data_IF_743880484682
#
_entry.id   IF_743880484682
#
_cell.length_a   1.000
_cell.length_b   1.000
_cell.length_c   1.000
_cell.angle_alpha   90.00
_cell.angle_beta   90.00
_cell.angle_gamma   90.00
#
_symmetry.space_group_name_H-M   'P 1'
#
loop_
_entity.id
_entity.type
_entity.pdbx_description
1 polymer ?
#
# COMPACT_ATOMS: atom_id res chain seq x y z
N UNK A 1 -46.36 -48.83 13.39
CA UNK A 1 -45.53 -47.41 12.86
C UNK A 1 -45.21 -47.00 14.49
N UNK A 2 -43.42 -46.72 14.12
CA UNK A 2 -43.00 -46.95 15.26
C UNK A 2 -41.98 -45.48 14.74
N UNK A 3 -42.10 -44.50 15.52
CA UNK A 3 -41.60 -42.97 14.63
C UNK A 3 -40.21 -42.99 14.91
N UNK A 4 -39.41 -42.18 14.30
CA UNK A 4 -37.58 -42.21 14.82
C UNK A 4 -37.58 -41.22 15.55
N UNK A 5 -36.54 -40.71 16.34
CA UNK A 5 -36.44 -39.54 17.00
C UNK A 5 -35.54 -38.47 16.26
N UNK A 6 -36.19 -37.11 16.01
CA UNK A 6 -35.14 -36.31 15.35
C UNK A 6 -34.09 -35.52 15.92
N UNK A 7 -33.29 -35.13 15.24
CA UNK A 7 -31.86 -34.97 16.12
C UNK A 7 -32.23 -33.73 16.39
N UNK A 8 -31.58 -33.32 17.56
CA UNK A 8 -31.63 -31.75 18.06
C UNK A 8 -30.38 -31.45 17.66
N UNK A 9 -30.41 -29.78 17.11
CA UNK A 9 -29.06 -28.94 15.99
C UNK A 9 -28.33 -28.63 17.07
N UNK A 10 -27.27 -29.60 17.17
CA UNK A 10 -25.70 -29.09 17.88
C UNK A 10 -25.36 -27.99 17.40
N UNK A 11 -25.48 -27.24 17.90
CA UNK A 11 -24.83 -25.48 18.38
C UNK A 11 -23.14 -25.89 18.36
N UNK A 12 -22.51 -25.52 17.12
CA UNK A 12 -21.21 -25.73 17.29
C UNK A 12 -20.60 -24.70 18.08
N UNK A 13 -20.21 -24.95 19.40
CA UNK A 13 -19.57 -23.59 20.32
C UNK A 13 -18.48 -23.17 19.42
N UNK A 14 -17.99 -22.07 18.81
CA UNK A 14 -17.44 -21.50 18.50
C UNK A 14 -15.99 -21.27 19.74
N UNK A 15 -15.49 -22.25 19.50
CA UNK A 15 -14.08 -22.45 20.46
C UNK A 15 -13.04 -21.21 19.57
N UNK A 16 -12.49 -19.85 20.33
CA UNK A 16 -11.45 -18.97 20.38
C UNK A 16 -10.16 -19.85 19.95
N UNK A 17 -10.10 -20.66 19.06
CA UNK A 17 -8.50 -21.33 18.58
C UNK A 17 -7.28 -20.62 18.07
N UNK A 18 -6.12 -20.33 19.45
CA UNK A 18 -5.48 -19.51 19.33
C UNK A 18 -4.74 -18.73 18.15
N UNK A 19 -4.31 -17.66 18.50
CA UNK A 19 -3.56 -17.09 17.02
C UNK A 19 -2.38 -17.79 17.23
N UNK A 20 -1.59 -18.07 15.75
CA UNK A 20 -0.41 -18.62 15.76
C UNK A 20 0.34 -17.18 16.03
N UNK A 21 1.17 -17.38 17.29
CA UNK A 21 1.48 -16.21 17.84
C UNK A 21 2.90 -16.77 17.68
N UNK A 22 3.22 -17.45 16.49
CA UNK A 22 4.87 -18.02 16.28
C UNK A 22 4.74 -17.01 14.99
N UNK A 23 3.85 -16.66 14.11
CA UNK A 23 3.51 -16.24 12.69
C UNK A 23 4.39 -15.22 12.17
N UNK A 24 5.64 -15.12 12.17
CA UNK A 24 6.05 -13.59 11.86
C UNK A 24 5.61 -12.90 10.27
N UNK A 25 5.31 -11.88 10.42
CA UNK A 25 4.95 -11.50 9.36
C UNK A 25 4.86 -10.00 9.22
N UNK A 26 5.38 -9.73 8.11
CA UNK A 26 6.10 -7.83 7.57
C UNK A 26 5.14 -7.51 6.77
N UNK A 27 5.05 -6.19 6.63
CA UNK A 27 4.17 -5.25 5.79
C UNK A 27 5.25 -4.41 5.18
N UNK A 28 5.60 -4.24 4.14
CA UNK A 28 6.61 -3.36 3.37
C UNK A 28 6.15 -2.79 2.31
N UNK A 29 6.93 -1.16 2.71
CA UNK A 29 6.36 -0.48 1.53
C UNK A 29 8.11 0.18 1.01
N UNK A 30 8.46 -0.14 -0.73
CA UNK A 30 9.31 0.16 -0.85
C UNK A 30 9.37 1.45 -2.08
N UNK A 31 9.39 2.93 -1.39
CA UNK A 31 8.99 3.95 -2.03
C UNK A 31 9.89 4.16 -2.50
N UNK A 32 10.27 5.59 -3.50
CA UNK A 32 11.46 6.23 -3.93
C UNK A 32 12.40 6.51 -2.64
N UNK A 33 11.57 7.84 -2.24
CA UNK A 33 12.35 7.88 -0.86
C UNK A 33 12.26 7.24 0.15
N UNK A 34 11.61 6.55 0.63
CA UNK A 34 11.51 5.76 2.28
C UNK A 34 11.44 4.79 1.96
N UNK A 35 11.76 3.51 2.55
CA UNK A 35 11.61 2.26 2.37
C UNK A 35 10.73 1.93 4.14
N UNK A 36 9.75 1.56 4.07
CA UNK A 36 9.21 1.07 5.67
C UNK A 36 8.83 0.20 5.60
N UNK A 37 8.79 -0.59 6.96
CA UNK A 37 7.81 -1.79 7.34
C UNK A 37 8.03 -1.97 8.59
N UNK A 38 7.07 -2.87 8.58
CA UNK A 38 6.16 -3.23 9.58
C UNK A 38 5.84 -4.37 10.22
N UNK A 39 6.46 -5.20 11.27
CA UNK A 39 6.66 -6.69 11.52
C UNK A 39 5.47 -6.96 13.31
N UNK A 40 4.79 -8.38 12.57
CA UNK A 40 4.11 -8.58 13.78
C UNK A 40 4.04 -8.17 14.47
N UNK A 41 3.13 -7.88 15.65
CA UNK A 41 2.79 -7.20 17.52
C UNK A 41 4.02 -5.94 17.68
N UNK A 42 4.55 -5.23 16.30
CA UNK A 42 5.20 -4.25 16.96
C UNK A 42 4.81 -2.99 16.26
N UNK A 43 4.87 -1.69 16.45
CA UNK A 43 4.27 -0.61 15.92
C UNK A 43 4.28 -0.33 14.91
N UNK A 44 5.60 0.23 14.34
CA UNK A 44 6.62 0.87 13.41
C UNK A 44 8.11 0.08 13.60
N UNK A 45 8.60 -0.18 12.64
CA UNK A 45 10.18 -0.62 12.94
C UNK A 45 11.08 -0.13 12.33
N UNK A 46 10.89 0.01 11.04
CA UNK A 46 11.88 0.55 9.87
C UNK A 46 10.93 1.40 9.17
N UNK A 47 11.81 2.69 8.94
CA UNK A 47 11.11 4.32 8.20
C UNK A 47 12.41 4.89 7.99
N UNK A 48 13.34 4.41 6.88
CA UNK A 48 14.55 4.89 6.70
C UNK A 48 14.86 5.24 4.84
N UNK A 49 15.74 6.56 4.66
CA UNK A 49 15.84 6.68 3.53
C UNK A 49 16.49 5.46 2.20
N UNK A 50 15.41 5.03 1.01
CA UNK A 50 15.56 4.44 -0.11
C UNK A 50 16.58 4.72 -0.50
N UNK A 51 18.14 4.34 -0.44
CA UNK A 51 19.09 4.45 -0.37
C UNK A 51 20.37 3.09 -0.18
N UNK A 52 21.22 3.06 -1.18
CA UNK A 52 22.22 2.07 -1.12
C UNK A 52 23.37 2.80 -1.88
N UNK A 53 24.93 2.45 -0.67
CA UNK A 53 25.80 2.70 -0.91
C UNK A 53 27.10 1.26 -1.17
N UNK A 54 27.25 0.91 -2.71
CA UNK A 54 28.03 0.21 -2.81
C UNK A 54 29.61 0.58 -3.23
N UNK A 55 29.51 2.10 -2.55
CA UNK A 55 31.29 2.32 -2.28
C UNK A 55 31.43 3.55 -3.05
N UNK A 56 30.69 3.81 -4.60
CA UNK A 56 31.52 5.03 -5.32
C UNK A 56 30.41 5.97 -5.14
N UNK A 57 29.20 6.01 -4.23
CA UNK A 57 28.29 7.11 -4.38
C UNK A 57 26.61 6.69 -3.52
N UNK A 58 26.09 7.45 -3.73
CA UNK A 58 24.72 7.68 -3.00
C UNK A 58 24.11 6.50 -4.58
N UNK A 59 22.91 5.45 -4.00
CA UNK A 59 22.43 5.15 -5.00
C UNK A 59 20.82 4.53 -4.82
N UNK A 60 19.95 5.11 -5.39
CA UNK A 60 18.51 5.47 -5.33
C UNK A 60 18.06 4.36 -6.38
N UNK A 61 17.64 3.01 -5.28
CA UNK A 61 17.32 1.66 -6.31
C UNK A 61 15.78 1.65 -6.38
N UNK A 62 15.13 2.41 -6.35
CA UNK A 62 13.51 2.50 -6.62
C UNK A 62 13.46 4.02 -6.77
N UNK A 63 12.86 4.31 -7.98
CA UNK A 63 13.00 5.13 -8.80
C UNK A 63 11.42 5.48 -9.84
N UNK A 64 10.51 6.63 -9.57
CA UNK A 64 9.62 7.39 -10.65
C UNK A 64 8.47 5.50 -11.07
N UNK A 65 8.08 5.00 -9.43
CA UNK A 65 7.53 3.52 -9.88
C UNK A 65 7.81 2.37 -10.31
N UNK A 66 9.14 2.23 -10.44
CA UNK A 66 9.98 1.26 -11.10
C UNK A 66 11.02 1.28 -9.42
N UNK A 67 11.43 -0.52 -9.92
CA UNK A 67 13.10 -0.88 -8.93
C UNK A 67 14.00 -1.31 -10.26
N UNK A 68 15.00 -0.04 -10.21
CA UNK A 68 15.85 0.09 -11.11
C UNK A 68 17.13 -0.31 -10.93
N UNK A 69 17.26 -0.84 -9.32
CA UNK A 69 18.39 -1.97 -9.10
C UNK A 69 18.10 -3.04 -7.99
N UNK A 70 17.58 -3.96 -8.65
CA UNK A 70 16.81 -4.86 -7.65
C UNK A 70 17.89 -5.55 -6.88
N UNK A 71 19.04 -6.14 -7.14
CA UNK A 71 20.73 -6.44 -6.70
C UNK A 71 20.94 -5.59 -5.35
N UNK A 72 20.38 -4.30 -5.39
CA UNK A 72 21.10 -3.39 -4.94
C UNK A 72 19.89 -3.59 -3.56
N UNK A 73 18.20 -2.99 -3.86
CA UNK A 73 17.20 -3.26 -3.16
C UNK A 73 17.60 -4.27 -2.49
N UNK A 74 17.98 -5.92 -3.09
CA UNK A 74 17.70 -7.03 -2.17
C UNK A 74 18.95 -6.90 -1.39
N UNK A 75 20.35 -6.19 -1.23
CA UNK A 75 21.15 -6.04 0.40
C UNK A 75 21.03 -5.20 1.25
N UNK A 76 20.16 -3.85 0.51
CA UNK A 76 19.79 -3.01 1.30
C UNK A 76 18.48 -3.83 2.33
N UNK A 77 17.61 -4.35 1.80
CA UNK A 77 16.52 -5.23 2.86
C UNK A 77 17.01 -6.16 3.87
N UNK A 78 18.22 -7.01 3.06
CA UNK A 78 18.81 -7.85 3.96
C UNK A 78 19.38 -7.16 5.39
N UNK A 79 20.36 -6.05 4.83
CA UNK A 79 20.70 -5.44 5.94
C UNK A 79 19.76 -5.04 7.04
N UNK A 80 18.90 -4.40 6.67
CA UNK A 80 17.48 -3.35 7.45
C UNK A 80 16.89 -4.58 8.17
N UNK A 81 16.32 -5.88 7.78
CA UNK A 81 15.90 -6.72 7.80
C UNK A 81 16.27 -8.18 8.42
N UNK A 82 17.07 -8.37 7.68
CA UNK A 82 17.52 -9.85 7.94
C UNK A 82 17.66 -9.65 9.45
N UNK A 83 18.77 -8.99 9.97
CA UNK A 83 18.68 -9.76 11.30
C UNK A 83 17.56 -9.27 12.61
N UNK A 84 16.71 -9.04 11.60
CA UNK A 84 15.59 -9.02 13.02
C UNK A 84 14.30 -9.78 12.70
N UNK A 85 14.36 -10.43 11.67
CA UNK A 85 13.56 -11.38 11.55
C UNK A 85 13.94 -12.85 12.38
N UNK A 86 13.08 -13.55 12.66
CA UNK A 86 13.53 -15.00 13.49
C UNK A 86 14.27 -15.61 12.70
N UNK A 87 15.09 -16.28 13.46
CA UNK A 87 16.28 -17.45 12.91
C UNK A 87 15.11 -18.39 12.10
N UNK A 88 14.40 -18.72 12.67
CA UNK A 88 13.64 -19.90 12.10
C UNK A 88 12.48 -19.44 11.74
N UNK A 89 11.81 -20.23 10.60
CA UNK A 89 10.21 -20.19 10.07
C UNK A 89 10.56 -19.07 8.99
N UNK A 90 9.53 -18.72 7.52
CA UNK A 90 9.39 -18.11 7.00
C UNK A 90 8.42 -17.01 6.96
N UNK A 91 8.26 -15.83 6.91
CA UNK A 91 7.39 -14.78 6.96
C UNK A 91 6.24 -14.48 6.13
N UNK A 92 5.02 -14.66 6.62
CA UNK A 92 4.37 -13.32 5.13
C UNK A 92 4.48 -12.60 5.31
N UNK A 93 4.78 -11.97 4.10
CA UNK A 93 5.37 -10.86 3.48
C UNK A 93 4.20 -9.61 2.82
N UNK A 94 3.37 -8.81 3.11
CA UNK A 94 2.52 -8.20 2.41
C UNK A 94 3.21 -6.95 1.75
N UNK A 95 3.47 -6.94 0.71
CA UNK A 95 4.22 -5.96 0.29
C UNK A 95 3.43 -4.91 -0.76
N UNK A 96 3.50 -3.39 -0.47
CA UNK A 96 2.35 -2.37 -1.32
C UNK A 96 3.34 -1.96 -2.42
N UNK A 97 2.27 -1.51 -3.71
CA UNK A 97 2.77 -1.42 -4.96
C UNK A 97 2.21 -0.78 -5.64
N UNK A 98 2.74 0.33 -6.29
CA UNK A 98 2.45 0.84 -7.39
C UNK A 98 1.20 0.18 -8.28
N UNK A 99 -0.02 0.70 -8.21
CA UNK A 99 -1.13 0.47 -9.21
C UNK A 99 -0.30 0.09 -10.63
N UNK A 100 -0.07 1.18 -11.43
CA UNK A 100 0.89 0.73 -12.87
C UNK A 100 2.09 0.46 -12.87
N UNK A 101 2.80 0.19 -11.80
CA UNK A 101 3.91 -0.54 -12.04
C UNK A 101 3.96 -1.90 -12.75
N UNK A 102 2.75 -2.47 -12.97
CA UNK A 102 2.67 -4.00 -13.85
C UNK A 102 3.29 -5.29 -13.10
N UNK A 103 3.19 -5.94 -14.21
CA UNK A 103 4.37 -7.50 -13.84
C UNK A 103 5.77 -6.97 -13.84
N UNK A 104 6.26 -6.19 -13.98
CA UNK A 104 7.78 -6.05 -13.89
C UNK A 104 8.28 -5.59 -12.64
N UNK A 105 7.48 -4.62 -12.12
CA UNK A 105 7.77 -3.76 -10.65
C UNK A 105 7.32 -4.96 -9.70
N UNK A 106 6.61 -5.82 -10.04
CA UNK A 106 6.31 -7.25 -9.18
C UNK A 106 7.20 -8.35 -8.97
N UNK A 107 7.79 -8.72 -10.32
CA UNK A 107 9.12 -9.57 -10.36
C UNK A 107 9.83 -9.13 -10.13
N UNK A 108 10.19 -7.54 -9.95
CA UNK A 108 11.17 -7.02 -9.68
C UNK A 108 11.68 -7.13 -7.80
N UNK A 109 10.52 -6.70 -7.38
CA UNK A 109 9.94 -6.58 -5.79
C UNK A 109 9.96 -7.89 -5.23
N UNK A 110 9.91 -9.11 -6.04
CA UNK A 110 9.51 -10.41 -5.66
C UNK A 110 11.00 -10.87 -5.12
N UNK A 111 12.00 -10.44 -6.36
CA UNK A 111 12.74 -11.07 -6.25
C UNK A 111 13.91 -10.45 -5.25
N UNK A 112 13.88 -9.15 -5.29
CA UNK A 112 14.38 -7.89 -4.12
C UNK A 112 13.93 -8.73 -2.46
N UNK A 113 12.65 -8.57 -2.38
CA UNK A 113 12.23 -9.09 -1.03
C UNK A 113 12.38 -10.77 -0.50
N UNK A 114 13.22 -11.80 -1.86
CA UNK A 114 13.43 -13.02 -1.35
C UNK A 114 14.95 -13.09 -0.72
N UNK A 115 15.53 -12.49 -0.64
CA UNK A 115 16.60 -12.56 0.57
C UNK A 115 15.89 -12.46 1.97
N UNK A 116 14.96 -12.12 2.11
CA UNK A 116 14.08 -12.00 3.42
C UNK A 116 13.50 -13.36 3.80
N UNK A 117 13.83 -14.45 2.86
CA UNK A 117 13.02 -15.71 2.91
C UNK A 117 11.94 -16.13 3.13
N UNK A 118 10.97 -15.31 2.37
CA UNK A 118 9.15 -15.03 3.15
C UNK A 118 8.62 -16.37 2.66
N UNK A 119 7.53 -17.18 3.31
CA UNK A 119 6.76 -18.12 3.07
C UNK A 119 6.06 -17.84 2.10
N UNK A 120 5.51 -16.70 1.87
CA UNK A 120 4.15 -16.15 0.99
C UNK A 120 4.62 -14.38 0.29
N UNK A 121 4.50 -14.62 -0.36
CA UNK A 121 4.68 -12.84 -0.60
C UNK A 121 2.91 -12.61 -1.47
N UNK A 122 2.55 -11.20 -0.82
CA UNK A 122 1.33 -10.86 -1.22
C UNK A 122 1.68 -9.24 -1.57
N UNK A 123 1.06 -9.34 -2.68
CA UNK A 123 1.30 -7.48 -3.35
C UNK A 123 -0.25 -7.45 -3.38
N UNK A 124 -0.23 -5.68 -2.86
CA UNK A 124 -1.40 -4.92 -2.59
C UNK A 124 -0.78 -4.05 -2.99
N UNK A 125 -2.16 -3.14 -4.04
CA UNK A 125 -1.78 -1.69 -4.61
C UNK A 125 -1.78 -0.94 -3.52
N UNK A 126 -0.71 0.29 -3.58
CA UNK A 126 -0.74 1.33 -2.28
C UNK A 126 -2.13 1.71 -2.10
N UNK A 127 -2.83 1.94 -3.35
CA UNK A 127 -4.38 2.51 -2.84
C UNK A 127 -5.06 2.03 -2.00
N UNK A 128 -5.28 0.40 -2.28
CA UNK A 128 -6.03 -0.32 -1.61
C UNK A 128 -5.51 -0.07 -0.24
N UNK A 129 -3.86 -0.36 -0.29
CA UNK A 129 -3.56 -0.44 1.54
C UNK A 129 -3.83 1.09 2.34
N UNK A 130 -4.08 2.17 1.81
CA UNK A 130 -4.11 3.66 2.17
C UNK A 130 -5.34 3.49 2.57
N UNK A 131 -6.97 3.01 1.61
CA UNK A 131 -8.12 3.14 1.96
C UNK A 131 -7.92 1.68 3.13
N UNK A 132 -7.39 0.63 3.23
CA UNK A 132 -7.48 0.47 4.68
C UNK A 132 -7.00 0.77 5.91
N UNK A 133 -6.04 1.89 5.50
CA UNK A 133 -5.35 2.45 6.58
C UNK A 133 -6.17 3.59 6.90
N UNK A 134 -7.10 4.12 6.27
CA UNK A 134 -8.11 5.49 6.63
C UNK A 134 -9.35 4.45 6.84
N UNK A 135 -9.05 3.21 6.89
CA UNK A 135 -10.73 2.72 7.60
C UNK A 135 -11.71 3.38 6.46
N UNK A 136 -11.63 2.88 5.61
CA UNK A 136 -12.58 3.41 4.50
C UNK A 136 -13.27 2.53 4.29
N UNK A 137 -14.89 2.73 3.87
CA UNK A 137 -16.22 2.58 3.63
C UNK A 137 -15.44 1.84 2.22
N UNK A 138 -15.31 0.74 1.47
CA UNK A 138 -14.83 0.09 0.60
C UNK A 138 -16.06 -0.49 -0.32
N UNK A 139 -17.32 -0.63 -0.11
CA UNK A 139 -18.20 -0.83 -0.86
C UNK A 139 -18.80 0.42 -1.58
N UNK A 140 -18.28 1.26 -0.97
CA UNK A 140 -18.57 2.73 -1.83
C UNK A 140 -17.48 3.22 -2.75
N UNK A 141 -17.58 4.01 -3.76
CA UNK A 141 -16.29 4.46 -4.80
C UNK A 141 -15.36 5.57 -4.40
N UNK A 142 -14.02 5.18 -4.03
CA UNK A 142 -13.05 5.72 -3.48
C UNK A 142 -12.17 6.66 -4.38
N UNK A 143 -12.00 7.69 -4.16
CA UNK A 143 -10.60 8.26 -5.14
C UNK A 143 -9.45 8.27 -4.15
N UNK A 144 -8.08 8.09 -4.53
CA UNK A 144 -6.90 7.97 -3.69
C UNK A 144 -5.92 8.45 -4.62
N UNK A 145 -5.40 9.18 -3.67
CA UNK A 145 -4.48 10.49 -4.70
C UNK A 145 -3.28 10.49 -3.33
N UNK A 146 -2.08 9.10 -3.98
CA UNK A 146 -0.47 9.46 -3.66
C UNK A 146 0.18 10.12 -4.22
N UNK A 147 0.63 11.27 -3.45
CA UNK A 147 1.64 12.06 -3.95
C UNK A 147 2.94 11.80 -3.20
N UNK A 148 3.69 11.35 -4.13
CA UNK A 148 5.18 10.19 -3.64
C UNK A 148 6.09 11.50 -4.11
N UNK A 149 7.55 10.98 -3.43
CA UNK A 149 8.54 11.70 -4.18
C UNK A 149 9.01 12.04 -5.55
N UNK A 150 9.17 10.53 -6.46
CA UNK A 150 8.89 10.06 -7.20
C UNK A 150 7.95 10.45 -8.63
N UNK A 151 6.49 9.88 -7.85
CA UNK A 151 5.53 9.85 -8.85
C UNK A 151 4.53 9.77 -8.01
N UNK A 152 3.16 10.90 -8.82
CA UNK A 152 2.10 10.69 -8.06
C UNK A 152 1.19 9.97 -8.58
N UNK A 153 0.26 9.24 -7.69
CA UNK A 153 -1.09 8.18 -8.62
C UNK A 153 -1.86 8.93 -8.14
N UNK A 154 -3.39 8.51 -8.97
CA UNK A 154 -4.52 8.52 -8.71
C UNK A 154 -5.20 7.44 -9.03
N UNK A 155 -6.27 7.15 -8.09
CA UNK A 155 -6.36 5.68 -8.02
C UNK A 155 -8.39 5.60 -8.16
N UNK A 156 -9.13 5.01 -8.59
CA UNK A 156 -10.74 4.41 -8.26
C UNK A 156 -10.60 3.31 -7.97
N UNK A 157 -11.33 3.59 -6.64
CA UNK A 157 -11.22 2.25 -6.23
C UNK A 157 -12.56 1.67 -6.25
N UNK A 158 -13.41 0.57 -6.39
CA UNK A 158 -14.57 0.54 -6.57
C UNK A 158 -15.11 -0.91 -6.09
N UNK A 159 -15.62 -1.36 -5.06
CA UNK A 159 -15.62 -2.55 -4.41
C UNK A 159 -14.41 -3.20 -3.94
N UNK A 160 -13.86 -2.20 -3.56
CA UNK A 160 -12.05 -2.47 -2.95
C UNK A 160 -11.34 -2.62 -4.02
N UNK A 161 -11.48 -2.71 -5.65
CA UNK A 161 -10.86 -3.30 -6.53
C UNK A 161 -10.38 -2.07 -7.34
N UNK A 162 -9.18 -2.35 -7.48
CA UNK A 162 -8.69 -0.68 -8.77
C UNK A 162 -9.66 -1.15 -9.99
N UNK A 163 -10.31 0.30 -10.25
CA UNK A 163 -11.07 0.09 -11.74
C UNK A 163 -10.84 1.46 -12.92
N UNK A 164 -9.98 2.03 -12.23
CA UNK A 164 -8.90 3.12 -13.17
C UNK A 164 -7.34 3.69 -11.95
N UNK A 165 -6.87 3.72 -12.94
CA UNK A 165 -5.24 4.64 -12.28
C UNK A 165 -4.75 5.35 -12.97
N UNK A 166 -4.50 6.64 -12.94
CA UNK A 166 -3.29 7.22 -13.65
C UNK A 166 -2.21 7.78 -12.74
N UNK A 167 -1.33 7.93 -13.45
CA UNK A 167 -0.05 8.24 -12.74
C UNK A 167 0.62 10.03 -13.45
N UNK A 168 1.60 10.93 -12.58
CA UNK A 168 2.38 11.22 -13.54
C UNK A 168 3.92 10.87 -13.03
N UNK A 169 5.13 10.95 -13.48
CA UNK A 169 6.48 11.10 -13.26
C UNK A 169 6.79 12.34 -12.30
N UNK A 170 5.88 12.79 -11.52
CA UNK A 170 5.81 14.24 -11.12
C UNK A 170 5.84 14.22 -9.50
N UNK A 171 6.46 14.63 -8.71
CA UNK A 171 6.70 13.93 -7.32
C UNK A 171 7.53 15.36 -6.74
N UNK A 172 7.25 14.65 -5.43
CA UNK A 172 7.72 16.06 -4.32
C UNK A 172 9.62 16.59 -4.56
N UNK A 173 10.05 15.50 -5.09
CA UNK A 173 11.71 15.27 -5.08
C UNK A 173 11.89 16.09 -6.49
N UNK A 174 10.86 16.21 -7.30
CA UNK A 174 11.33 17.03 -8.64
C UNK A 174 10.75 18.97 -8.23
N UNK A 175 10.47 19.35 -7.24
CA UNK A 175 10.13 20.38 -7.49
C UNK A 175 11.35 21.34 -6.74
N UNK A 176 11.17 22.27 -7.78
CA UNK A 176 12.57 23.58 -7.65
C UNK A 176 11.72 25.01 -8.09
N UNK A 177 12.15 25.77 -8.61
CA UNK A 177 11.49 27.51 -9.33
C UNK A 177 11.46 27.07 -10.47
N UNK A 178 11.60 26.10 -11.05
CA UNK A 178 11.21 25.67 -12.65
C UNK A 178 10.09 24.95 -12.41
N UNK A 179 9.80 23.63 -11.21
CA UNK A 179 8.43 23.25 -10.89
C UNK A 179 7.84 23.48 -9.68
N UNK A 180 7.19 24.43 -9.67
CA UNK A 180 6.95 25.04 -8.26
C UNK A 180 5.44 23.57 -8.19
N UNK A 181 5.29 23.80 -6.88
CA UNK A 181 4.43 22.44 -6.15
C UNK A 181 2.88 22.60 -6.59
N UNK A 182 2.76 24.14 -7.30
CA UNK A 182 1.45 23.88 -7.80
C UNK A 182 1.66 22.88 -8.60
N UNK A 183 1.99 22.36 -9.64
CA UNK A 183 1.83 21.81 -10.68
C UNK A 183 1.71 20.28 -10.48
N UNK A 184 1.81 20.12 -9.28
CA UNK A 184 1.50 18.88 -8.87
C UNK A 184 -0.16 18.44 -8.49
N UNK A 185 -0.49 19.97 -7.99
CA UNK A 185 -1.87 19.72 -8.19
C UNK A 185 -2.39 20.03 -9.37
N UNK A 186 -2.24 20.64 -10.33
CA UNK A 186 -1.86 20.67 -11.83
C UNK A 186 -2.35 19.36 -12.54
N UNK A 187 -1.26 18.41 -12.56
CA UNK A 187 -1.16 17.21 -12.77
C UNK A 187 -2.53 16.41 -11.88
N UNK A 188 -2.49 16.43 -11.19
CA UNK A 188 -3.35 15.63 -10.16
C UNK A 188 -5.05 15.86 -10.68
N UNK A 189 -5.63 17.43 -11.13
CA UNK A 189 -6.93 17.82 -11.36
C UNK A 189 -7.10 17.22 -12.85
N UNK A 190 -5.41 17.19 -13.81
CA UNK A 190 -5.55 16.57 -15.23
C UNK A 190 -6.22 15.06 -15.58
N UNK A 191 -5.63 14.51 -14.26
CA UNK A 191 -6.32 13.27 -14.37
C UNK A 191 -7.12 13.06 -13.84
N UNK A 192 -7.70 13.53 -12.60
CA UNK A 192 -9.28 13.36 -12.36
C UNK A 192 -10.15 14.02 -13.56
N UNK A 193 -9.74 14.95 -14.07
CA UNK A 193 -10.88 15.50 -14.93
C UNK A 193 -11.08 14.16 -16.16
N UNK A 194 -9.91 13.69 -16.73
CA UNK A 194 -9.56 12.37 -17.63
C UNK A 194 -10.55 11.33 -16.89
N UNK A 195 -10.36 10.99 -15.98
CA UNK A 195 -11.17 9.75 -15.41
C UNK A 195 -12.28 9.98 -15.51
N UNK A 196 -12.84 11.30 -14.92
CA UNK A 196 -14.53 12.16 -14.95
C UNK A 196 -14.62 12.06 -16.39
N UNK A 197 -14.37 12.59 -17.56
CA UNK A 197 -14.46 12.67 -18.53
C UNK A 197 -14.76 10.85 -19.69
N UNK A 198 -13.78 9.90 -19.01
CA UNK A 198 -14.05 8.75 -19.78
C UNK A 198 -14.97 7.72 -18.77
N UNK A 199 -15.29 8.18 -17.41
CA UNK A 199 -15.93 7.07 -16.87
C UNK A 199 -17.76 7.11 -17.82
N UNK A 200 -18.00 6.05 -17.57
CA UNK A 200 -19.66 5.99 -18.64
C UNK A 200 -20.22 5.63 -17.48
N UNK A 201 -20.09 5.97 -15.98
CA UNK A 201 -20.67 5.23 -14.84
C UNK A 201 -20.76 7.16 -14.20
N UNK A 202 -21.12 6.66 -13.12
CA UNK A 202 -20.68 7.54 -12.27
C UNK A 202 -19.86 7.68 -11.23
N UNK A 203 -19.08 6.23 -11.04
CA UNK A 203 -18.23 5.78 -9.48
C UNK A 203 -17.25 7.17 -9.48
N UNK A 204 -16.13 7.53 -10.37
CA UNK A 204 -15.47 8.46 -10.51
C UNK A 204 -15.76 9.82 -10.19
N UNK A 205 -16.91 10.14 -10.32
CA UNK A 205 -17.82 11.53 -9.89
C UNK A 205 -18.30 11.34 -8.24
N UNK A 206 -19.11 10.29 -7.87
CA UNK A 206 -19.31 9.62 -6.66
C UNK A 206 -18.30 9.38 -5.49
N UNK A 207 -17.17 8.85 -6.34
CA UNK A 207 -15.62 9.21 -5.12
C UNK A 207 -15.01 10.56 -5.07
N UNK A 208 -15.20 11.33 -6.47
CA UNK A 208 -14.76 12.58 -6.00
C UNK A 208 -15.63 13.71 -5.10
N UNK A 209 -16.88 13.51 -5.29
CA UNK A 209 -18.26 14.11 -4.13
C UNK A 209 -17.71 13.49 -3.16
N UNK A 210 -17.45 12.29 -2.75
CA UNK A 210 -16.91 12.19 -0.91
C UNK A 210 -15.62 12.55 -0.65
N UNK A 211 -14.69 12.94 -1.80
CA UNK A 211 -13.54 13.49 -1.15
C UNK A 211 -12.45 13.22 -1.60
N UNK A 212 -11.51 13.48 -2.57
CA UNK A 212 -10.53 12.75 -2.60
C UNK A 212 -9.35 12.69 -1.61
N UNK A 213 -8.60 11.20 -1.15
CA UNK A 213 -8.21 10.53 -0.12
C UNK A 213 -6.94 10.89 -0.42
N UNK A 214 -6.01 11.37 0.02
CA UNK A 214 -4.77 11.86 0.21
C UNK A 214 -3.77 10.97 0.80
N UNK A 215 -2.85 10.37 0.57
CA UNK A 215 -1.62 10.00 0.52
C UNK A 215 -0.17 10.20 0.24
N UNK A 216 0.72 9.83 1.17
CA UNK A 216 2.31 10.17 0.49
C UNK A 216 2.64 11.22 1.30
N UNK A 217 4.17 11.32 1.32
CA UNK A 217 4.97 12.45 1.83
C UNK A 217 4.14 13.74 1.17
N UNK A 218 3.66 14.21 -0.23
CA UNK A 218 3.09 15.13 -0.51
C UNK A 218 1.55 15.46 0.22
N UNK A 219 1.58 14.54 0.54
CA UNK A 219 -0.18 14.96 1.71
C UNK A 219 0.55 15.97 2.58
N UNK A 220 1.53 16.06 3.43
CA UNK A 220 2.02 16.38 4.16
C UNK A 220 2.14 18.01 3.92
N UNK A 221 2.05 18.20 2.98
CA UNK A 221 2.56 19.90 2.02
C UNK A 221 1.12 20.92 1.81
N UNK A 222 1.49 21.78 2.41
CA UNK A 222 0.04 22.76 2.44
C UNK A 222 -0.03 23.23 0.97
N UNK A 223 1.47 23.66 0.65
CA UNK A 223 1.53 24.59 -0.72
C UNK A 223 1.21 23.66 -1.95
N UNK A 224 0.87 21.83 -1.69
CA UNK A 224 0.14 21.41 -2.93
C UNK A 224 -1.39 20.93 -2.51
N UNK A 225 -1.21 20.48 -1.15
CA UNK A 225 -3.15 20.46 -0.91
C UNK A 225 -3.74 21.21 -0.82
N UNK A 226 -3.79 22.83 -0.44
CA UNK A 226 -4.56 24.16 -0.10
C UNK A 226 -4.96 24.11 -2.07
N UNK A 227 -4.00 24.09 -2.80
CA UNK A 227 -4.40 24.95 -4.04
C UNK A 227 -5.23 23.28 -4.92
N UNK A 228 -4.83 22.06 -4.48
CA UNK A 228 -5.46 21.36 -5.13
C UNK A 228 -7.11 20.75 -5.18
N UNK A 229 -6.95 21.02 -3.21
CA UNK A 229 -8.51 20.89 -2.99
C UNK A 229 -9.10 22.17 -3.50
N UNK A 230 -8.97 23.08 -3.68
CA UNK A 230 -9.43 24.43 -4.87
C UNK A 230 -9.88 23.94 -6.07
N UNK A 231 -8.64 23.64 -6.93
CA UNK A 231 -9.09 23.43 -8.12
C UNK A 231 -9.65 21.71 -8.72
N UNK A 232 -9.57 20.65 -7.74
CA UNK A 232 -10.59 19.99 -7.71
C UNK A 232 -12.03 20.22 -7.71
N UNK A 233 -12.50 21.50 -6.95
CA UNK A 233 -13.67 21.75 -6.61
C UNK A 233 -14.72 21.04 -5.42
N UNK A 234 -13.62 19.94 -4.76
CA UNK A 234 -13.66 19.10 -4.20
C UNK A 234 -13.03 19.02 -2.60
N UNK A 235 -13.91 18.14 -1.74
CA UNK A 235 -12.96 18.34 -0.50
C UNK A 235 -11.73 16.75 -0.49
N UNK A 236 -10.71 17.40 -0.26
CA UNK A 236 -9.10 16.84 -0.45
C UNK A 236 -8.61 16.26 1.04
N UNK A 237 -8.88 15.04 1.50
CA UNK A 237 -9.10 14.53 2.63
C UNK A 237 -7.59 13.86 3.25
N UNK A 238 -6.86 15.10 3.53
CA UNK A 238 -5.66 14.15 4.21
C UNK A 238 -5.49 13.05 5.49
N UNK A 239 -4.81 12.02 5.32
CA UNK A 239 -4.77 10.80 6.42
C UNK A 239 -4.03 11.40 7.19
N UNK A 240 -4.15 11.20 8.85
CA UNK A 240 -3.94 10.97 9.68
C UNK A 240 -2.04 10.38 9.44
N UNK A 241 -0.87 11.60 9.69
CA UNK A 241 0.58 10.63 9.00
C UNK A 241 0.24 9.87 7.46
N UNK A 242 -0.20 10.68 6.49
CA UNK A 242 -0.44 9.85 5.22
C UNK A 242 1.37 9.22 4.76
N UNK A 243 2.26 9.58 5.06
CA UNK A 243 3.49 9.24 4.38
C UNK A 243 3.64 7.97 5.10
N UNK A 244 2.68 7.28 5.96
CA UNK A 244 3.14 6.36 6.40
C UNK A 244 2.04 5.37 6.28
N UNK A 245 0.33 5.38 5.83
CA UNK A 245 -0.32 5.22 5.26
C UNK A 245 -0.20 3.91 4.45
N UNK A 246 0.42 3.68 3.83
CA UNK A 246 0.37 2.38 2.71
C UNK A 246 0.76 1.14 3.83
N UNK A 247 2.42 1.39 4.30
CA UNK A 247 2.98 0.44 5.22
C UNK A 247 1.74 -0.11 6.58
N UNK A 248 1.25 1.14 7.06
CA UNK A 248 0.22 0.87 7.84
C UNK A 248 -1.22 -0.06 7.67
N UNK A 249 -1.33 0.18 6.41
CA UNK A 249 -2.59 -0.26 5.75
C UNK A 249 -2.39 -2.09 5.35
N UNK A 250 -1.36 -2.13 4.67
CA UNK A 250 -0.49 -3.56 4.94
C UNK A 250 -0.29 -4.45 5.85
N UNK A 251 -0.18 -3.73 7.20
CA UNK A 251 0.17 -4.15 8.37
C UNK A 251 -1.41 -4.43 8.63
N UNK A 252 -2.59 -3.99 9.05
CA UNK A 252 -3.83 -4.14 9.12
C UNK A 252 -4.09 -5.30 8.45
N UNK A 253 -3.92 -5.36 6.59
CA UNK A 253 -4.30 -6.59 6.21
C UNK A 253 -3.29 -7.66 6.72
N UNK A 254 -2.22 -7.40 6.71
CA UNK A 254 -1.34 -9.07 7.68
C UNK A 254 -2.00 -9.57 9.00
N UNK A 255 -2.23 -8.68 9.76
CA UNK A 255 -3.21 -9.13 10.81
C UNK A 255 -4.40 -9.74 10.45
N UNK A 256 -5.19 -8.95 9.23
CA UNK A 256 -6.41 -10.01 9.15
C UNK A 256 -5.85 -11.59 8.46
N UNK A 257 -4.67 -11.60 7.65
CA UNK A 257 -4.70 -12.64 6.67
C UNK A 257 -4.35 -13.56 8.04
N UNK A 258 -3.50 -13.06 9.13
CA UNK A 258 -2.95 -14.47 10.39
C UNK A 258 -4.61 -14.41 10.74
N UNK A 259 -5.63 -13.62 10.75
CA UNK A 259 -6.62 -14.02 11.82
C UNK A 259 -7.79 -15.36 10.52
N UNK A 260 -7.63 -15.05 9.78
CA UNK A 260 -7.77 -16.57 8.44
C UNK A 260 -8.07 -17.77 9.02
N UNK A 261 -9.27 -18.39 8.66
CA UNK A 261 -8.94 -19.63 9.26
C UNK A 261 -8.52 -20.36 8.46
N UNK A 262 -8.34 -20.21 7.29
CA UNK A 262 -7.91 -20.72 5.85
C UNK A 262 -6.17 -21.11 5.80
N UNK A 263 -5.70 -20.46 6.93
CA UNK A 263 -4.44 -20.46 6.82
C UNK A 263 -3.92 -22.03 8.09
N UNK A 264 -4.59 -22.65 8.46
CA UNK A 264 -4.12 -23.51 10.07
C UNK A 264 -4.50 -24.62 9.36
N UNK A 265 -4.88 -24.89 7.91
CA UNK A 265 -5.33 -26.43 7.00
C UNK A 265 -4.34 -27.18 6.50
N UNK A 266 -2.77 -27.07 6.56
CA UNK A 266 -1.87 -27.90 5.77
C UNK A 266 -0.86 -28.45 7.02
N UNK A 267 -1.41 -28.75 8.34
CA UNK A 267 -0.52 -29.66 8.81
C UNK A 267 -1.55 -30.58 9.51
N UNK A 268 -1.41 -31.86 8.92
CA UNK A 268 -2.06 -32.90 9.35
C UNK A 268 -1.36 -34.14 8.78
#
# INVERSE_FOLDING_TARGET
MTTAPSPRPTTARHRPWPWCRQCTGIALDLGSARTRAWMSGRRMILDVPTVTVPGTGAVYPVQRGAIVDTPGTARMLDRLLGHRLPRFGRPLLILTTPVLGGITYRAEARTAVDVLHPGTVLTVPTARAVAVAADADLARPLLVVDIGAHLTEVTLLTDGAVTDARHTALGTSDLDSLTPPAQIADAVVAMVTAMTNQDRTSQTRDALQRGALLAGGGALRPDITYPLSRRLRAPALSLPSPHTAAVRGAAKLLQAAHAHPSTTTQHH
#
